data_IF_545921851104
#
_entry.id   IF_545921851104
#
_cell.length_a   1.000
_cell.length_b   1.000
_cell.length_c   1.000
_cell.angle_alpha   90.00
_cell.angle_beta   90.00
_cell.angle_gamma   90.00
#
_symmetry.space_group_name_H-M   'P 1'
#
loop_
_entity.id
_entity.type
_entity.pdbx_description
1 polymer ?
#
# COMPACT_ATOMS: atom_id res chain seq x y z
N UNK A 1 8.16 19.53 20.35
CA UNK A 1 8.87 18.94 20.19
C UNK A 1 8.76 18.82 19.28
N UNK A 2 10.50 19.03 18.35
CA UNK A 2 11.08 19.14 16.89
C UNK A 2 10.64 18.04 16.47
N UNK A 3 10.07 17.52 15.25
CA UNK A 3 9.92 16.19 14.70
C UNK A 3 10.55 16.20 13.38
N UNK A 4 11.28 15.39 12.83
CA UNK A 4 12.28 15.10 12.17
C UNK A 4 11.48 14.30 10.70
N UNK A 5 10.90 14.57 9.46
CA UNK A 5 10.06 13.71 8.62
C UNK A 5 10.83 12.51 7.69
N UNK A 6 10.78 11.30 7.76
CA UNK A 6 11.37 10.21 7.03
C UNK A 6 10.50 9.25 5.99
N UNK A 7 11.03 8.68 5.37
CA UNK A 7 10.76 8.18 4.38
C UNK A 7 11.17 6.76 4.66
N UNK A 8 10.30 5.59 4.64
CA UNK A 8 10.45 3.90 5.05
C UNK A 8 10.11 3.39 3.06
N UNK A 9 11.10 3.26 2.81
CA UNK A 9 11.06 2.46 1.58
C UNK A 9 11.64 0.50 1.62
N UNK A 10 10.52 0.45 0.60
CA UNK A 10 11.43 -1.48 0.19
C UNK A 10 11.91 -1.08 -0.84
N UNK A 11 12.75 -2.04 -0.50
CA UNK A 11 13.12 -2.96 -2.40
C UNK A 11 13.34 -4.29 -2.02
N UNK A 12 12.63 -4.66 -3.44
CA UNK A 12 12.37 -5.96 -3.69
C UNK A 12 13.13 -7.08 -3.84
N UNK A 13 13.89 -6.42 -4.69
CA UNK A 13 15.23 -7.06 -5.35
C UNK A 13 16.45 -7.28 -4.47
N UNK A 14 17.66 -7.62 -5.26
CA UNK A 14 18.68 -7.54 -4.14
C UNK A 14 18.93 -8.29 -2.90
N UNK A 15 17.91 -9.19 -2.80
CA UNK A 15 17.76 -10.29 -1.55
C UNK A 15 16.74 -9.18 -0.32
N UNK A 16 16.19 -8.07 -0.92
CA UNK A 16 15.14 -7.85 -0.23
C UNK A 16 15.58 -6.97 0.82
N UNK A 17 15.12 -5.56 0.94
CA UNK A 17 15.60 -4.69 2.29
C UNK A 17 14.06 -3.73 2.78
N UNK A 18 14.38 -3.18 4.01
CA UNK A 18 13.85 -2.10 4.29
C UNK A 18 15.41 -1.09 4.67
N UNK A 19 14.49 0.35 3.91
CA UNK A 19 15.82 1.58 4.46
C UNK A 19 15.10 2.49 5.00
N UNK A 20 15.35 3.89 5.50
CA UNK A 20 14.84 4.75 5.35
C UNK A 20 15.78 5.79 5.11
N UNK A 21 15.07 7.37 4.29
CA UNK A 21 15.47 8.22 3.33
C UNK A 21 14.92 9.93 3.99
N UNK A 22 15.36 10.64 4.18
CA UNK A 22 15.24 12.12 4.48
C UNK A 22 13.55 11.97 3.07
N UNK A 23 12.88 13.31 3.01
CA UNK A 23 11.68 13.29 1.89
C UNK A 23 12.97 13.87 0.92
N UNK A 24 14.01 14.64 1.14
CA UNK A 24 14.96 15.20 0.06
C UNK A 24 16.29 14.58 -0.68
N UNK A 25 15.79 12.82 -0.09
CA UNK A 25 16.45 11.72 -0.78
C UNK A 25 17.78 11.74 0.12
N UNK A 26 18.09 12.40 1.03
CA UNK A 26 19.47 12.24 1.33
C UNK A 26 19.07 11.53 2.69
N UNK A 27 20.20 10.66 3.36
CA UNK A 27 20.51 10.32 5.25
C UNK A 27 19.78 8.76 4.41
N UNK A 28 20.43 8.08 3.63
CA UNK A 28 19.92 6.73 3.58
C UNK A 28 20.49 5.76 4.45
N UNK A 29 19.65 5.09 5.19
CA UNK A 29 19.85 4.04 6.25
C UNK A 29 19.57 2.97 5.89
N UNK A 30 20.25 2.00 5.69
CA UNK A 30 19.54 0.24 5.49
C UNK A 30 19.26 0.04 6.85
N UNK A 31 17.84 -0.32 7.46
CA UNK A 31 17.25 -0.98 8.55
C UNK A 31 17.31 -2.60 8.71
N UNK A 32 17.14 -2.99 7.98
CA UNK A 32 16.75 -4.36 7.52
C UNK A 32 16.77 -4.74 6.48
N UNK A 33 17.23 -6.11 6.21
CA UNK A 33 17.88 -6.80 5.16
C UNK A 33 17.33 -8.46 5.31
N UNK A 34 17.43 -9.03 4.02
CA UNK A 34 16.63 -10.38 3.85
C UNK A 34 15.17 -10.41 4.17
N UNK A 35 14.48 -9.52 3.71
CA UNK A 35 12.92 -9.30 3.43
C UNK A 35 13.46 -10.38 2.28
N UNK A 36 12.03 -10.86 2.41
CA UNK A 36 11.59 -11.81 1.06
C UNK A 36 10.16 -11.36 0.73
N UNK A 37 11.57 -10.54 -0.56
CA UNK A 37 10.34 -10.14 -1.67
C UNK A 37 9.08 -8.92 -1.23
N UNK A 38 9.83 -7.86 -0.43
CA UNK A 38 8.68 -7.03 0.28
C UNK A 38 8.08 -5.97 -0.33
N UNK A 39 6.84 -5.94 -0.08
CA UNK A 39 5.93 -5.20 -0.86
C UNK A 39 5.02 -4.24 -0.25
N UNK A 40 4.22 -4.16 0.60
CA UNK A 40 3.76 -2.94 1.55
C UNK A 40 4.27 -2.42 2.76
N UNK A 41 4.14 -1.30 3.21
CA UNK A 41 5.37 -0.89 4.18
C UNK A 41 3.95 0.13 5.25
N UNK A 42 3.77 -0.05 6.58
CA UNK A 42 3.37 0.90 7.14
C UNK A 42 4.45 1.48 9.10
N UNK A 43 4.17 2.37 9.15
CA UNK A 43 4.93 2.85 10.29
C UNK A 43 3.88 3.18 11.29
N UNK A 44 4.18 2.80 12.56
CA UNK A 44 3.47 2.57 14.12
C UNK A 44 4.38 3.79 15.17
N UNK A 45 5.06 5.30 14.73
CA UNK A 45 5.40 6.02 15.46
C UNK A 45 5.43 6.31 17.12
N UNK A 46 3.79 6.19 17.47
CA UNK A 46 3.26 6.03 18.30
C UNK A 46 3.87 4.40 19.46
N UNK A 47 3.78 3.43 19.00
CA UNK A 47 4.40 2.04 18.98
C UNK A 47 5.73 1.71 19.29
N UNK A 48 6.65 2.61 18.19
CA UNK A 48 8.06 2.51 17.77
C UNK A 48 8.09 1.57 16.88
N UNK A 49 7.23 1.32 16.00
CA UNK A 49 7.45 -0.10 15.16
C UNK A 49 7.51 0.61 13.77
N UNK A 50 8.29 -0.56 12.82
CA UNK A 50 7.74 -0.55 11.29
C UNK A 50 7.43 -1.86 10.80
N UNK A 51 6.23 -2.18 10.18
CA UNK A 51 5.69 -2.96 9.96
C UNK A 51 5.54 -3.29 7.93
N UNK A 52 6.18 -4.64 7.39
CA UNK A 52 6.06 -4.53 6.34
C UNK A 52 5.72 -6.03 6.13
N UNK A 53 5.19 -6.28 4.59
CA UNK A 53 4.31 -7.54 4.10
C UNK A 53 5.99 -8.19 3.42
N UNK A 54 5.96 -9.60 3.49
CA UNK A 54 6.90 -10.76 2.66
C UNK A 54 6.17 -11.28 1.91
N UNK A 55 6.34 -11.03 0.45
CA UNK A 55 5.26 -11.29 -0.61
C UNK A 55 5.31 -13.09 -0.51
N UNK A 56 6.84 -14.24 -0.75
CA UNK A 56 6.87 -14.92 -0.35
C UNK A 56 6.87 -15.58 -2.07
N UNK A 57 6.49 -16.83 -2.14
CA UNK A 57 6.49 -17.35 -3.60
C UNK A 57 4.86 -17.29 -4.41
N UNK A 58 4.70 -16.64 -5.22
CA UNK A 58 3.61 -16.68 -5.40
C UNK A 58 2.67 -17.52 -5.58
N UNK A 59 3.25 -18.73 -5.64
CA UNK A 59 2.68 -19.86 -6.46
C UNK A 59 2.13 -21.18 -4.81
N UNK A 60 2.94 -20.51 -3.80
CA UNK A 60 2.73 -20.95 -2.44
C UNK A 60 2.32 -20.04 -1.55
N UNK A 61 1.44 -20.95 -0.30
CA UNK A 61 1.03 -20.02 1.21
C UNK A 61 2.19 -19.71 1.89
N UNK A 62 3.03 -19.04 1.56
CA UNK A 62 3.81 -18.99 2.30
C UNK A 62 4.66 -17.51 2.66
N UNK A 63 3.78 -16.03 1.82
CA UNK A 63 3.91 -14.94 2.59
C UNK A 63 3.94 -14.70 4.09
N UNK A 64 4.44 -13.59 4.64
CA UNK A 64 4.26 -13.64 5.92
C UNK A 64 4.01 -11.80 6.25
N UNK A 65 4.07 -11.35 7.44
CA UNK A 65 3.93 -10.03 7.65
C UNK A 65 4.87 -9.71 9.06
N UNK A 66 5.92 -9.06 8.88
CA UNK A 66 6.95 -8.84 9.49
C UNK A 66 7.30 -7.26 10.46
N UNK A 67 7.41 -7.13 11.84
CA UNK A 67 8.11 -5.97 12.13
C UNK A 67 9.51 -5.96 13.13
N UNK A 68 9.68 -4.99 12.96
CA UNK A 68 10.99 -4.27 13.76
C UNK A 68 10.64 -2.56 14.36
N UNK A 69 11.62 -2.62 15.47
CA UNK A 69 11.62 -1.75 16.34
C UNK A 69 12.31 -0.15 15.17
N UNK A 70 11.80 1.06 14.93
CA UNK A 70 12.10 2.15 14.03
C UNK A 70 13.45 2.24 13.82
N UNK A 71 14.48 1.90 14.60
CA UNK A 71 15.94 1.51 14.24
C UNK A 71 16.35 0.30 13.58
N UNK A 72 15.54 -0.88 12.78
CA UNK A 72 15.55 -2.06 12.11
C UNK A 72 15.50 -2.80 13.30
N UNK A 73 16.26 -2.98 14.87
CA UNK A 73 16.03 -3.85 16.07
C UNK A 73 14.65 -4.45 15.94
N UNK A 74 15.10 -5.87 16.74
CA UNK A 74 14.11 -6.53 17.10
C UNK A 74 12.38 -7.35 16.31
N UNK A 75 13.67 -7.12 15.46
CA UNK A 75 12.29 -8.09 14.19
C UNK A 75 12.00 -9.34 14.50
N UNK A 76 10.87 -9.70 14.05
CA UNK A 76 9.90 -10.20 14.69
C UNK A 76 8.91 -10.56 13.58
N UNK A 77 8.26 -12.11 13.48
CA UNK A 77 7.17 -12.34 12.07
C UNK A 77 5.64 -12.13 13.15
N UNK A 78 5.28 -11.77 12.15
CA UNK A 78 3.57 -10.91 13.57
C UNK A 78 2.56 -12.04 12.56
N UNK A 79 2.92 -12.45 11.49
CA UNK A 79 1.78 -13.03 10.76
C UNK A 79 2.91 -14.02 10.19
N UNK A 80 2.76 -15.36 10.82
CA UNK A 80 3.61 -16.35 9.80
C UNK A 80 3.30 -16.78 8.85
N UNK A 81 3.85 -17.81 7.60
CA UNK A 81 3.32 -18.31 6.80
C UNK A 81 2.57 -19.74 6.78
N UNK A 82 1.48 -19.37 6.11
CA UNK A 82 0.07 -19.77 6.03
C UNK A 82 -0.56 -19.07 6.72
N UNK A 83 -0.78 -18.07 7.16
CA UNK A 83 -1.35 -16.89 7.84
C UNK A 83 -2.14 -16.11 6.58
N UNK A 84 -1.36 -15.86 5.67
CA UNK A 84 -1.41 -14.56 4.29
C UNK A 84 -0.74 -15.75 3.40
N UNK A 85 -1.59 -15.55 1.71
CA UNK A 85 -1.07 -16.18 0.77
C UNK A 85 0.46 -15.09 0.28
N UNK A 86 0.00 -14.29 -0.72
CA UNK A 86 1.05 -13.39 -0.87
C UNK A 86 0.79 -11.84 -0.52
N UNK A 87 0.91 -11.73 0.43
CA UNK A 87 0.24 -9.95 1.19
C UNK A 87 1.15 -9.00 -0.41
N UNK A 88 0.50 -8.07 -0.52
CA UNK A 88 0.43 -6.73 -0.96
C UNK A 88 0.69 -5.34 -0.07
N UNK A 89 -0.06 -4.50 -0.16
CA UNK A 89 -0.06 -3.30 0.47
C UNK A 89 -0.49 -3.30 2.17
N UNK A 90 -0.03 -2.68 2.38
CA UNK A 90 -0.45 -2.76 4.32
C UNK A 90 -0.43 -1.21 4.55
N UNK A 91 -1.56 -0.86 5.18
CA UNK A 91 -2.26 0.23 5.79
C UNK A 91 -2.50 0.15 7.36
N UNK A 92 -1.60 1.08 7.72
CA UNK A 92 -2.03 1.09 9.84
C UNK A 92 -2.79 2.14 10.01
N UNK A 93 -4.12 1.80 10.63
CA UNK A 93 -5.37 2.22 10.72
C UNK A 93 -4.86 3.03 12.51
N UNK A 94 -4.70 4.21 12.59
CA UNK A 94 -4.50 4.69 13.71
C UNK A 94 -5.38 4.68 15.15
N UNK A 95 -7.03 4.64 14.10
CA UNK A 95 -8.30 5.09 15.18
C UNK A 95 -8.40 3.46 15.61
N UNK A 96 -8.16 2.75 15.01
CA UNK A 96 -8.67 1.08 15.74
C UNK A 96 -7.37 0.44 15.87
N UNK A 97 -6.57 1.21 15.70
CA UNK A 97 -4.74 0.81 16.20
C UNK A 97 -5.00 -1.16 15.46
N UNK A 98 -5.05 -0.61 13.82
CA UNK A 98 -5.17 -2.54 12.69
C UNK A 98 -4.37 -2.49 12.05
N UNK A 99 -3.62 -3.29 11.59
CA UNK A 99 -2.94 -3.33 10.24
C UNK A 99 -3.98 -3.79 9.63
N UNK A 100 -3.93 -3.68 7.77
CA UNK A 100 -4.86 -3.54 7.09
C UNK A 100 -4.31 -4.28 5.76
N UNK A 101 -4.31 -5.39 5.00
CA UNK A 101 -3.41 -6.00 4.17
C UNK A 101 -4.30 -6.61 2.82
N UNK A 102 -3.81 -6.10 1.90
CA UNK A 102 -4.47 -6.82 0.74
C UNK A 102 -3.16 -7.97 0.06
N UNK A 103 -4.07 -9.59 0.05
CA UNK A 103 -3.26 -10.28 -0.16
C UNK A 103 -3.66 -11.05 -1.80
N UNK A 104 -2.61 -11.35 -2.76
CA UNK A 104 -3.22 -11.03 -3.91
C UNK A 104 -3.61 -12.42 -4.38
N UNK A 105 -2.85 -13.56 -4.30
CA UNK A 105 -2.88 -14.93 -4.43
C UNK A 105 -3.92 -15.82 -3.58
N UNK A 106 -4.55 -15.03 -2.48
CA UNK A 106 -5.17 -15.28 -1.38
C UNK A 106 -6.81 -14.88 -1.60
N UNK A 107 -6.89 -13.81 -2.78
CA UNK A 107 -7.50 -12.88 -2.96
C UNK A 107 -8.64 -12.54 -2.10
N UNK A 108 -7.90 -11.82 -1.23
CA UNK A 108 -8.24 -11.05 0.22
C UNK A 108 -8.60 -9.92 0.29
N UNK A 109 -9.00 -9.23 0.99
CA UNK A 109 -8.38 -8.25 2.29
C UNK A 109 -8.41 -8.60 3.32
N UNK A 110 -7.57 -8.61 4.81
CA UNK A 110 -7.17 -9.11 5.93
C UNK A 110 -6.59 -7.69 6.68
N UNK A 111 -7.44 -7.87 8.21
CA UNK A 111 -6.64 -7.64 8.89
C UNK A 111 -6.31 -8.16 10.17
N UNK A 112 -5.58 -7.28 10.97
CA UNK A 112 -5.24 -7.85 12.11
C UNK A 112 -5.12 -7.23 13.34
N UNK A 113 -4.66 -6.90 14.82
CA UNK A 113 -4.14 -6.55 15.53
C UNK A 113 -2.41 -6.16 15.48
N UNK A 114 -2.42 -5.43 16.01
CA UNK A 114 -0.75 -4.83 15.49
C UNK A 114 0.44 -6.21 16.51
N UNK A 115 0.18 -6.89 17.11
CA UNK A 115 0.75 -8.10 17.61
C UNK A 115 0.59 -9.68 16.57
N UNK A 116 -0.10 -9.29 15.64
CA UNK A 116 -0.46 -10.36 14.62
C UNK A 116 -1.41 -11.02 15.08
N UNK A 117 -2.27 -10.77 16.05
CA UNK A 117 -3.36 -11.61 16.62
C UNK A 117 -4.67 -11.41 15.64
N UNK A 118 -5.73 -12.09 16.54
CA UNK A 118 -6.59 -11.60 15.40
C UNK A 118 -7.02 -11.29 13.92
N UNK A 119 -5.98 -12.23 13.35
CA UNK A 119 -6.22 -11.93 11.53
C UNK A 119 -7.63 -12.42 11.25
N UNK A 120 -8.54 -11.49 10.52
CA UNK A 120 -9.43 -11.78 10.13
C UNK A 120 -9.40 -11.58 8.53
N UNK A 121 -10.38 -12.26 7.68
CA UNK A 121 -10.15 -11.68 5.98
C UNK A 121 -11.97 -10.86 6.69
N UNK A 122 -11.57 -9.91 5.36
CA UNK A 122 -13.13 -8.72 5.58
C UNK A 122 -13.61 -8.85 4.00
N UNK A 123 -12.75 -9.23 3.10
CA UNK A 123 -12.89 -9.37 1.85
C UNK A 123 -12.31 -10.92 0.78
N UNK A 124 -13.32 -11.38 0.33
CA UNK A 124 -12.88 -12.77 -0.22
C UNK A 124 -13.36 -12.91 -1.85
N UNK A 125 -12.28 -12.33 -2.76
CA UNK A 125 -13.08 -12.36 -4.11
C UNK A 125 -12.83 -13.65 -4.66
N UNK A 126 -12.27 -14.35 -4.58
CA UNK A 126 -12.40 -15.85 -5.15
C UNK A 126 -11.91 -17.27 -3.65
N UNK A 127 -11.54 -18.30 -4.14
CA UNK A 127 -11.17 -19.69 -3.55
C UNK A 127 -10.66 -20.63 -5.15
N UNK A 128 -9.56 -21.04 -4.16
CA UNK A 128 -8.68 -22.39 -4.83
C UNK A 128 -8.00 -21.52 -6.29
N UNK A 129 -7.49 -22.67 -7.24
CA UNK A 129 -6.54 -22.89 -8.01
C UNK A 129 -7.21 -21.86 -8.90
N UNK A 130 -8.33 -22.35 -9.57
CA UNK A 130 -9.50 -21.25 -11.11
C UNK A 130 -9.43 -20.50 -10.40
N UNK A 131 -10.06 -19.67 -9.57
CA UNK A 131 -10.11 -18.11 -9.37
C UNK A 131 -9.00 -17.65 -9.13
N UNK A 132 -7.75 -18.11 -8.42
CA UNK A 132 -6.50 -17.73 -8.67
C UNK A 132 -6.04 -16.92 -9.82
N UNK A 133 -6.27 -17.74 -11.15
CA UNK A 133 -5.67 -17.34 -12.32
C UNK A 133 -6.39 -16.24 -12.91
N UNK A 134 -7.51 -15.73 -12.40
CA UNK A 134 -8.16 -14.57 -12.85
C UNK A 134 -7.91 -13.11 -12.44
N UNK A 135 -6.63 -12.66 -12.70
CA UNK A 135 -6.18 -11.65 -12.38
C UNK A 135 -6.92 -10.98 -11.85
N UNK A 136 -8.50 -10.49 -12.03
CA UNK A 136 -9.58 -9.54 -11.68
C UNK A 136 -9.92 -9.73 -10.27
N UNK A 137 -9.41 -11.17 -9.40
CA UNK A 137 -9.88 -11.19 -8.45
C UNK A 137 -8.27 -10.85 -7.38
N UNK A 138 -7.57 -10.43 -8.01
CA UNK A 138 -6.31 -10.19 -7.47
C UNK A 138 -5.84 -8.94 -6.41
N UNK A 139 -6.60 -8.73 -5.25
CA UNK A 139 -6.23 -7.64 -4.49
C UNK A 139 -4.96 -6.96 -4.15
N UNK A 140 -4.71 -6.15 -4.10
CA UNK A 140 -2.83 -5.09 -4.18
C UNK A 140 -3.01 -4.34 -3.12
N UNK A 141 -3.84 -2.96 -3.24
CA UNK A 141 -3.46 -1.78 -2.38
C UNK A 141 -4.72 -1.93 -1.25
N UNK A 142 -4.67 -1.22 -0.27
CA UNK A 142 -5.77 -1.06 0.92
C UNK A 142 -5.30 -0.06 1.25
N UNK A 143 -6.56 0.96 1.61
CA UNK A 143 -6.83 1.94 2.69
C UNK A 143 -7.90 2.27 3.09
N UNK A 144 -7.61 2.27 4.45
CA UNK A 144 -9.25 2.75 5.51
C UNK A 144 -9.57 4.37 5.46
N UNK A 145 -11.30 4.63 5.51
CA UNK A 145 -11.46 5.71 5.83
C UNK A 145 -12.41 5.61 6.95
N UNK A 146 -11.12 5.46 8.08
CA UNK A 146 -11.82 5.49 9.62
C UNK A 146 -13.25 6.33 9.82
N UNK A 147 -13.26 7.85 9.65
CA UNK A 147 -14.18 8.54 9.68
C UNK A 147 -15.60 8.46 9.37
N UNK A 148 -15.52 7.83 8.08
CA UNK A 148 -16.67 7.21 7.16
C UNK A 148 -17.11 5.44 7.50
N UNK A 149 -16.20 4.93 7.81
CA UNK A 149 -16.26 3.83 8.06
C UNK A 149 -15.80 2.60 6.97
N UNK A 150 -15.56 2.97 6.12
CA UNK A 150 -15.09 2.51 5.00
C UNK A 150 -13.59 1.86 4.38
N UNK A 151 -13.56 0.71 3.96
CA UNK A 151 -12.33 0.64 3.74
C UNK A 151 -12.45 0.40 2.23
N UNK A 152 -10.92 0.52 1.62
CA UNK A 152 -11.31 0.66 -0.22
C UNK A 152 -10.12 -0.63 -0.16
N UNK A 153 -10.21 -0.90 -1.49
CA UNK A 153 -9.01 -1.93 -1.81
C UNK A 153 -9.00 -2.03 -3.84
N UNK A 154 -7.81 -1.95 -4.09
CA UNK A 154 -7.51 -2.25 -5.58
C UNK A 154 -7.24 -4.01 -6.29
N UNK A 155 -8.73 -4.06 -7.13
CA UNK A 155 -7.66 -5.37 -7.57
C UNK A 155 -7.43 -4.87 -9.03
N UNK A 156 -5.87 -5.54 -8.91
CA UNK A 156 -5.62 -4.85 -9.86
C UNK A 156 -5.22 -5.66 -11.40
N UNK A 157 -6.64 -6.32 -12.11
CA UNK A 157 -6.67 -7.06 -13.28
C UNK A 157 -5.51 -7.57 -14.08
N UNK A 158 -5.57 -8.29 -15.23
CA UNK A 158 -4.17 -8.56 -15.72
C UNK A 158 -3.36 -7.29 -16.31
N UNK A 159 -2.20 -7.65 -16.12
CA UNK A 159 -1.52 -5.96 -16.65
C UNK A 159 -1.56 -5.27 -18.05
N UNK A 160 -1.89 -4.09 -18.11
CA UNK A 160 -2.37 -3.24 -19.39
C UNK A 160 -3.39 -3.41 -19.69
N UNK A 161 -4.63 -4.26 -19.15
CA UNK A 161 -5.65 -5.01 -19.79
C UNK A 161 -6.87 -4.03 -19.47
N UNK A 162 -6.76 -2.83 -19.08
CA UNK A 162 -8.12 -2.07 -18.32
C UNK A 162 -9.47 -2.64 -17.71
N UNK A 163 -8.71 -4.20 -17.45
CA UNK A 163 -10.11 -4.09 -16.22
C UNK A 163 -9.78 -4.65 -15.07
N UNK A 164 -8.62 -3.09 -14.55
CA UNK A 164 -8.75 -3.11 -12.62
C UNK A 164 -9.54 -2.27 -12.31
N UNK A 165 -10.21 -2.16 -10.90
CA UNK A 165 -10.79 -1.92 -9.95
C UNK A 165 -10.38 -1.44 -8.80
N UNK A 166 -11.18 -0.41 -8.57
CA UNK A 166 -11.16 0.17 -7.04
C UNK A 166 -12.47 -0.08 -6.96
N UNK A 167 -12.66 -0.75 -5.79
CA UNK A 167 -13.91 -0.65 -4.37
C UNK A 167 -13.45 -0.30 -2.87
N UNK A 168 -14.80 -0.27 -2.64
CA UNK A 168 -14.91 0.01 -1.17
C UNK A 168 -15.66 -1.00 -0.20
N UNK A 169 -16.01 -1.43 0.76
CA UNK A 169 -17.10 -1.42 1.62
C UNK A 169 -17.40 -1.02 2.77
N UNK A 170 -17.79 -0.98 4.07
CA UNK A 170 -18.62 -1.32 5.09
C UNK A 170 -16.49 -1.30 5.88
N UNK A 171 -16.40 -1.01 6.66
CA UNK A 171 -14.83 -1.79 7.61
C UNK A 171 -15.01 -3.13 8.36
N UNK A 172 -16.33 -3.18 8.78
CA UNK A 172 -16.86 -4.08 9.26
C UNK A 172 -18.21 -5.16 8.86
N UNK A 173 -17.70 -6.55 8.56
CA UNK A 173 -18.81 -7.08 7.67
C UNK A 173 -20.16 -6.78 8.33
N UNK A 174 -21.51 -6.53 7.43
CA UNK A 174 -22.44 -6.52 7.92
C UNK A 174 -22.53 -7.81 8.41
N UNK A 175 -24.16 -7.39 9.23
CA UNK A 175 -24.54 -8.53 10.36
C UNK A 175 -25.08 -9.82 9.59
N UNK A 176 -24.85 -11.06 9.91
CA UNK A 176 -24.94 -12.36 9.64
C UNK A 176 -24.27 -12.43 8.09
N UNK A 177 -23.50 -11.42 8.00
CA UNK A 177 -22.69 -11.75 6.12
C UNK A 177 -21.27 -12.43 6.85
N UNK A 178 -20.56 -12.77 5.40
CA UNK A 178 -19.40 -12.96 5.12
C UNK A 178 -18.62 -12.55 4.53
N UNK A 179 -16.93 -12.65 4.38
CA UNK A 179 -16.15 -12.24 3.62
C UNK A 179 -16.37 -12.34 2.21
N UNK A 180 -16.90 -13.25 1.49
CA UNK A 180 -17.24 -13.71 0.62
C UNK A 180 -18.56 -13.75 -0.18
N UNK A 181 -19.28 -13.36 0.86
CA UNK A 181 -21.07 -12.69 0.24
C UNK A 181 -21.53 -11.31 0.54
N UNK A 182 -20.57 -10.54 1.29
CA UNK A 182 -20.88 -9.63 1.57
C UNK A 182 -21.79 -8.63 0.57
N UNK A 183 -22.76 -8.09 0.74
CA UNK A 183 -23.37 -7.32 -0.11
C UNK A 183 -23.08 -5.87 -0.10
N UNK A 184 -22.74 -5.69 0.75
CA UNK A 184 -22.24 -4.02 0.44
C UNK A 184 -20.73 -3.35 -0.41
N UNK A 185 -20.50 -4.65 -1.01
CA UNK A 185 -19.20 -3.85 -1.77
C UNK A 185 -19.44 -3.19 -3.15
N UNK A 186 -19.36 -1.84 -3.48
CA UNK A 186 -19.53 -1.18 -4.27
C UNK A 186 -17.98 -0.74 -4.77
N UNK A 187 -17.85 -0.72 -6.51
CA UNK A 187 -17.50 -0.42 -7.40
C UNK A 187 -17.28 1.32 -7.24
N UNK A 188 -15.92 1.78 -7.11
CA UNK A 188 -15.59 2.87 -7.11
C UNK A 188 -14.94 3.45 -8.57
N UNK A 189 -14.15 2.78 -9.08
CA UNK A 189 -13.50 3.19 -10.46
C UNK A 189 -13.69 1.46 -11.18
N UNK A 190 -13.49 1.63 -12.30
CA UNK A 190 -13.54 0.34 -13.01
C UNK A 190 -12.73 0.37 -14.60
N UNK A 191 -12.55 0.03 -15.13
CA UNK A 191 -12.09 -0.03 -16.46
C UNK A 191 -10.63 0.33 -16.53
N UNK A 192 -10.03 0.32 -15.74
CA UNK A 192 -8.69 0.63 -15.32
C UNK A 192 -7.32 0.17 -15.88
N UNK A 193 -6.03 0.91 -15.69
CA UNK A 193 -5.10 -0.51 -16.38
C UNK A 193 -4.62 -1.22 -15.29
N UNK A 194 -4.19 -0.73 -14.72
CA UNK A 194 -3.60 -1.97 -13.28
C UNK A 194 -3.41 -1.28 -12.55
N UNK A 195 -4.30 -0.90 -11.56
CA UNK A 195 -4.56 0.11 -10.29
C UNK A 195 -3.58 -0.61 -9.15
N UNK A 196 -3.00 0.07 -8.31
CA UNK A 196 -1.73 -0.59 -7.38
C UNK A 196 -1.93 -0.22 -5.95
N UNK A 197 -1.07 0.91 -5.62
CA UNK A 197 -1.43 1.28 -4.15
C UNK A 197 -2.20 2.64 -4.09
N UNK A 198 -2.69 2.47 -3.03
CA UNK A 198 -4.01 3.87 -2.74
C UNK A 198 -3.84 4.40 -1.76
N UNK A 199 -3.94 5.84 -1.15
CA UNK A 199 -3.88 6.68 0.02
C UNK A 199 -5.26 7.61 0.01
N UNK A 200 -5.59 7.71 1.23
CA UNK A 200 -6.33 8.67 1.26
C UNK A 200 -6.25 9.84 2.16
N UNK A 201 -6.25 10.82 1.51
CA UNK A 201 -6.15 12.22 2.57
C UNK A 201 -7.26 12.46 3.11
N UNK A 202 -7.17 12.65 4.45
CA UNK A 202 -8.29 12.62 5.03
C UNK A 202 -9.14 13.95 5.39
N UNK A 203 -8.57 15.16 4.71
CA UNK A 203 -9.06 16.44 5.33
C UNK A 203 -9.75 16.76 4.03
N UNK A 204 -9.30 16.48 3.07
CA UNK A 204 -10.35 16.75 1.03
C UNK A 204 -10.78 15.94 0.98
N UNK A 205 -10.57 14.78 1.80
CA UNK A 205 -11.14 13.53 1.76
C UNK A 205 -10.73 13.14 -0.29
N UNK A 206 -9.61 13.08 -0.64
CA UNK A 206 -8.99 12.64 -1.76
C UNK A 206 -8.37 11.91 -2.22
N UNK A 207 -9.03 10.47 -2.59
CA UNK A 207 -8.24 9.45 -2.84
C UNK A 207 -7.50 9.33 -3.82
N UNK A 208 -5.93 9.02 -4.08
CA UNK A 208 -4.60 9.05 -4.23
C UNK A 208 -4.08 7.46 -4.85
N UNK A 209 -4.26 7.16 -5.96
CA UNK A 209 -3.85 5.55 -6.35
C UNK A 209 -2.43 6.01 -7.43
N UNK A 210 -1.09 4.48 -7.04
CA UNK A 210 -0.82 4.43 -8.70
C UNK A 210 -1.20 3.37 -9.65
N UNK A 211 -1.62 4.31 -10.39
CA UNK A 211 -1.85 2.41 -11.70
C UNK A 211 -0.56 2.47 -12.28
N UNK A 212 -0.50 1.05 -12.95
CA UNK A 212 0.48 0.76 -14.31
C UNK A 212 0.22 0.41 -15.18
N UNK A 213 0.96 0.58 -16.26
CA UNK A 213 0.58 0.06 -17.90
C UNK A 213 0.93 1.40 -18.63
N UNK A 214 -0.03 1.35 -19.51
CA UNK A 214 0.83 2.24 -20.48
C UNK A 214 0.05 4.00 -21.11
N UNK A 215 1.09 4.73 -21.31
CA UNK A 215 0.96 6.19 -21.10
C UNK A 215 -0.64 6.22 -22.34
N UNK A 216 -1.20 7.09 -22.06
CA UNK A 216 -1.30 8.28 -21.21
C UNK A 216 -2.31 7.99 -20.21
N UNK A 217 -2.83 6.54 -19.82
CA UNK A 217 -3.34 6.39 -18.93
C UNK A 217 -2.54 5.60 -17.26
N UNK A 218 -1.60 4.92 -18.32
CA UNK A 218 -0.73 3.73 -16.79
C UNK A 218 0.45 4.59 -16.97
N UNK A 219 1.18 3.83 -16.20
CA UNK A 219 2.39 4.73 -15.12
C UNK A 219 1.85 6.31 -14.75
N UNK A 220 1.52 6.30 -14.00
CA UNK A 220 0.28 7.48 -12.94
C UNK A 220 -0.01 7.67 -11.80
N UNK A 221 0.44 8.32 -11.44
CA UNK A 221 -0.75 8.75 -9.91
C UNK A 221 -1.86 9.45 -10.45
N UNK A 222 -2.97 8.54 -9.84
CA UNK A 222 -4.24 9.91 -10.12
C UNK A 222 -5.01 10.00 -8.78
N UNK A 223 -5.82 10.98 -8.97
CA UNK A 223 -6.95 11.10 -7.91
C UNK A 223 -8.09 11.29 -8.23
N UNK A 224 -8.97 11.70 -6.95
CA UNK A 224 -10.31 11.67 -7.16
C UNK A 224 -11.15 11.90 -5.77
N UNK A 225 -12.00 12.95 -5.92
CA UNK A 225 -12.49 13.38 -4.82
C UNK A 225 -13.53 12.29 -4.00
N UNK A 226 -13.85 11.70 -2.71
CA UNK A 226 -14.51 10.44 -2.40
C UNK A 226 -16.06 11.13 -2.13
N UNK A 227 -16.50 12.52 -2.04
CA UNK A 227 -17.47 12.95 -2.02
C UNK A 227 -18.27 12.58 -3.23
N UNK A 228 -17.53 13.22 -4.00
CA UNK A 228 -18.52 13.27 -5.46
C UNK A 228 -17.81 12.15 -6.56
N UNK A 229 -17.85 11.28 -5.85
CA UNK A 229 -17.27 9.83 -6.68
C UNK A 229 -18.83 9.85 -7.73
N UNK A 230 -18.39 9.41 -9.51
CA UNK A 230 -19.51 9.35 -10.16
C UNK A 230 -19.85 10.71 -11.07
N UNK A 231 -19.37 11.99 -9.98
CA UNK A 231 -19.70 13.24 -11.02
C UNK A 231 -18.80 13.89 -11.41
N UNK A 232 -17.49 13.36 -11.41
CA UNK A 232 -16.67 13.61 -12.26
C UNK A 232 -15.49 12.61 -12.44
N UNK A 233 -14.87 12.71 -13.72
CA UNK A 233 -13.47 11.34 -13.97
C UNK A 233 -12.06 11.83 -12.95
N UNK A 234 -11.31 10.89 -12.61
CA UNK A 234 -10.19 11.07 -12.36
C UNK A 234 -9.34 11.50 -12.96
N UNK A 235 -8.08 11.99 -11.94
CA UNK A 235 -7.39 13.59 -12.46
C UNK A 235 -6.25 12.69 -12.33
N UNK A 236 -5.24 12.39 -13.65
CA UNK A 236 -4.03 12.41 -13.53
C UNK A 236 -3.26 13.22 -12.99
N UNK A 237 -2.31 13.08 -12.07
CA UNK A 237 -1.60 14.10 -11.54
C UNK A 237 -0.70 13.95 -11.65
N UNK A 238 0.32 12.64 -11.90
CA UNK A 238 2.09 12.45 -12.39
C UNK A 238 1.60 11.11 -13.40
N UNK A 239 2.69 11.21 -14.18
CA UNK A 239 2.76 10.64 -15.09
C UNK A 239 4.22 10.10 -16.21
N UNK A 240 4.62 9.15 -16.06
CA UNK A 240 5.64 8.71 -16.80
C UNK A 240 6.83 8.06 -15.71
N UNK A 241 6.03 7.41 -14.46
CA UNK A 241 6.51 6.17 -13.74
C UNK A 241 7.15 5.43 -14.17
N UNK A 242 8.01 4.37 -13.86
CA UNK A 242 8.14 2.67 -14.60
C UNK A 242 7.83 1.96 -13.73
N UNK A 243 6.57 1.34 -13.54
CA UNK A 243 5.93 0.72 -12.79
C UNK A 243 5.44 0.82 -11.50
N UNK A 244 4.98 2.33 -11.61
CA UNK A 244 4.41 2.99 -10.06
C UNK A 244 4.20 1.75 -9.15
N UNK A 245 4.30 1.41 -8.23
CA UNK A 245 4.05 1.10 -6.69
C UNK A 245 3.37 1.40 -5.95
N UNK A 246 4.28 2.34 -4.90
CA UNK A 246 4.01 2.40 -3.79
C UNK A 246 3.42 4.07 -3.66
N UNK A 247 2.72 4.51 -2.98
CA UNK A 247 2.47 6.39 -2.38
C UNK A 247 2.12 6.50 -0.93
N UNK A 248 2.99 7.14 -0.95
CA UNK A 248 2.75 8.41 0.54
C UNK A 248 2.67 9.60 0.62
N UNK A 249 1.42 9.82 1.38
CA UNK A 249 1.20 11.48 1.16
C UNK A 249 1.51 12.24 2.49
N UNK A 250 2.43 13.25 2.52
CA UNK A 250 2.37 14.38 3.47
C UNK A 250 1.51 15.78 3.46
N UNK A 251 0.27 15.75 3.66
CA UNK A 251 -0.17 16.95 3.04
C UNK A 251 -0.34 18.19 3.91
N UNK A 252 0.89 17.86 5.00
CA UNK A 252 0.93 19.06 5.86
C UNK A 252 2.19 19.87 5.49
N UNK A 253 2.55 19.48 4.18
CA UNK A 253 3.69 20.16 3.27
C UNK A 253 3.27 19.89 2.35
N UNK A 254 2.55 19.98 1.51
CA UNK A 254 1.59 19.51 0.19
C UNK A 254 2.92 18.76 -0.77
N UNK A 255 3.08 17.64 -0.18
CA UNK A 255 3.69 16.31 -0.73
C UNK A 255 2.84 15.30 -1.47
N UNK A 256 3.33 14.19 -2.07
CA UNK A 256 3.13 13.27 -2.27
C UNK A 256 5.09 12.30 -2.49
N UNK A 257 4.54 11.05 -2.30
CA UNK A 257 6.07 10.23 -2.75
C UNK A 257 5.39 9.26 -3.43
N UNK A 258 6.74 8.96 -3.96
CA UNK A 258 5.89 7.44 -4.68
C UNK A 258 7.28 6.58 -5.53
N UNK A 259 7.01 5.60 -5.43
CA UNK A 259 8.37 4.20 -5.93
C UNK A 259 7.77 3.59 -7.28
N UNK A 260 8.86 3.52 -7.62
CA UNK A 260 8.18 2.31 -8.78
C UNK A 260 9.92 1.31 -9.08
N UNK A 261 9.00 0.35 -10.00
CA UNK A 261 10.28 -0.57 -10.12
C UNK A 261 11.23 -0.32 -11.19
N UNK A 262 11.33 1.08 -11.64
CA UNK A 262 12.81 1.21 -12.17
C UNK A 262 14.02 1.58 -10.72
N UNK A 263 13.16 1.62 -9.97
CA UNK A 263 14.14 2.70 -8.64
C UNK A 263 14.15 3.90 -8.31
N UNK A 264 13.23 4.25 -8.62
CA UNK A 264 12.97 5.52 -8.29
C UNK A 264 12.39 5.60 -6.65
N UNK A 265 12.70 7.08 -6.27
CA UNK A 265 11.91 7.33 -5.75
C UNK A 265 11.36 8.93 -5.82
N UNK A 266 9.96 9.18 -6.12
CA UNK A 266 9.75 10.63 -6.72
C UNK A 266 9.23 11.60 -5.79
N UNK A 267 9.40 12.73 -5.72
CA UNK A 267 8.06 13.77 -5.02
C UNK A 267 7.77 14.44 -5.97
N UNK A 268 6.41 14.83 -5.64
CA UNK A 268 5.94 15.92 -6.33
C UNK A 268 4.71 16.87 -5.18
N UNK A 269 4.01 17.71 -5.63
CA UNK A 269 2.89 18.68 -4.86
C UNK A 269 2.11 17.10 -4.82
N UNK A 270 0.97 17.40 -3.90
CA UNK A 270 -0.29 17.25 -3.80
C UNK A 270 -1.48 17.10 -5.50
N UNK A 271 -0.79 18.20 -5.97
CA UNK A 271 -1.53 18.42 -7.37
C UNK A 271 -0.51 17.90 -8.74
N UNK A 272 0.85 17.52 -8.54
CA UNK A 272 1.29 16.77 -9.13
C UNK A 272 2.75 18.14 -9.53
N UNK A 273 2.48 18.96 -8.98
CA UNK A 273 3.51 19.52 -9.58
C UNK A 273 4.75 19.55 -8.89
N UNK A 274 5.93 20.21 -9.81
CA UNK A 274 7.36 19.55 -9.47
C UNK A 274 7.64 18.06 -9.30
N UNK A 275 7.41 17.28 -9.88
CA UNK A 275 7.19 15.82 -9.87
C UNK A 275 8.52 15.83 -10.25
N UNK A 276 9.54 15.03 -9.68
CA UNK A 276 11.10 14.84 -9.56
C UNK A 276 11.42 13.71 -9.17
N UNK A 277 12.24 12.99 -9.47
CA UNK A 277 13.31 11.66 -8.89
C UNK A 277 13.99 12.48 -7.74
N UNK A 278 13.43 12.16 -6.25
CA UNK A 278 14.57 12.58 -5.52
C UNK A 278 15.82 11.46 -4.61
N UNK A 279 15.54 10.57 -5.53
CA UNK A 279 16.53 9.10 -5.29
C UNK A 279 16.45 8.74 -6.07
N UNK A 280 17.30 8.06 -7.07
CA UNK A 280 16.98 6.77 -7.84
C UNK A 280 18.40 5.46 -7.37
N UNK A 281 17.85 4.53 -7.00
CA UNK A 281 18.20 3.13 -6.23
C UNK A 281 18.37 2.06 -7.29
N UNK A 282 19.37 1.61 -7.55
CA UNK A 282 19.34 0.39 -8.51
C UNK A 282 18.74 -0.60 -7.66
N UNK A 283 17.78 -1.00 -8.17
CA UNK A 283 16.80 -2.21 -7.77
C UNK A 283 15.25 -1.79 -8.11
N UNK A 284 14.33 -2.66 -8.13
CA UNK A 284 12.66 -2.86 -7.93
C UNK A 284 12.45 -2.25 -6.45
N UNK A 285 11.62 -1.22 -6.66
CA UNK A 285 11.32 -0.27 -5.07
C UNK A 285 9.94 -0.33 -4.89
N UNK A 286 9.24 -0.57 -4.39
CA UNK A 286 7.83 -1.26 -3.57
C UNK A 286 7.30 -0.10 -2.67
N UNK A 287 6.62 -0.84 -1.58
CA UNK A 287 6.23 0.07 -0.37
C UNK A 287 7.21 1.43 -0.50
N UNK A 288 6.20 2.28 0.46
CA UNK A 288 6.86 3.72 0.69
C UNK A 288 5.62 4.48 1.77
N UNK A 289 6.80 4.39 3.01
CA UNK A 289 5.75 5.26 3.80
C UNK A 289 6.25 6.50 4.51
N UNK A 290 5.80 7.53 4.91
CA UNK A 290 5.69 8.98 5.22
C UNK A 290 5.39 8.55 7.00
N UNK A 291 6.51 9.21 7.75
CA UNK A 291 5.97 9.50 8.92
C UNK A 291 7.25 10.72 9.26
N UNK A 292 6.87 11.42 10.72
CA UNK A 292 7.13 12.34 11.19
C UNK A 292 7.33 12.11 12.57
N UNK A 293 9.04 11.65 13.01
CA UNK A 293 9.73 10.84 13.80
C UNK A 293 9.62 12.03 15.00
N UNK A 294 9.75 11.90 16.04
CA UNK A 294 10.48 12.89 17.19
C UNK A 294 12.12 12.71 17.46
N UNK A 295 12.50 14.09 17.37
CA UNK A 295 14.13 14.55 17.61
C UNK A 295 14.45 13.59 17.96
N UNK A 296 16.02 13.26 17.22
CA UNK A 296 16.69 12.11 18.08
C UNK A 296 15.97 10.81 18.33
N UNK A 297 14.82 10.45 17.23
CA UNK A 297 14.83 8.91 17.25
C UNK A 297 15.95 7.96 16.36
N UNK A 298 16.33 6.84 16.63
CA UNK A 298 17.10 6.48 15.39
C UNK A 298 16.44 5.50 14.18
N UNK A 299 17.14 5.90 12.98
CA UNK A 299 16.75 5.18 11.77
C UNK A 299 17.95 4.79 10.86
#
# INVERSE_FOLDING_TARGET
>A
MTLTPKLFVLEASGGGRLFSINPDGSDKTVLVTGCAVPDGVAVDVQGGHIYWTNMGVPARNDGSIERADLDGNNRITIVPSGGTYTPKQLHFDVASRKLYWSDREGMRVMRCDLDGSQVETLVQAGRGDEDRRDETNWCVGVAVDHVRGHLYWTQKGPSDAGLGRILRAGIDLPAGETASSRSDIEVVFKDLPEPIDLEIEGSSRTLYWTDRGDPPYGNTVNRAQLDTIGNSEPEIVVTHLMEGIGIALDPGHDRMFVTDLGGNVWAATLDGSGNRPIRALQGNLTGIAYAELPDGTRT
#
